data_IF_110443695293
#
_entry.id   IF_110443695293
#
_cell.length_a   1.000
_cell.length_b   1.000
_cell.length_c   1.000
_cell.angle_alpha   90.00
_cell.angle_beta   90.00
_cell.angle_gamma   90.00
#
_symmetry.space_group_name_H-M   'P 1'
#
loop_
_entity.id
_entity.type
_entity.pdbx_description
1 polymer ?
#
# COMPACT_ATOMS: atom_id res chain seq x y z
N UNK A 1 -17.89 -30.59 -22.71
CA UNK A 1 -16.84 -30.79 -22.22
C UNK A 1 -16.60 -30.68 -20.77
N UNK A 2 -15.47 -31.48 -20.58
CA UNK A 2 -15.36 -33.08 -19.32
C UNK A 2 -15.42 -31.90 -17.42
N UNK A 3 -16.43 -31.64 -17.06
CA UNK A 3 -16.74 -31.78 -15.94
C UNK A 3 -15.88 -32.14 -14.63
N UNK A 4 -14.86 -31.96 -13.81
CA UNK A 4 -14.34 -32.22 -12.85
C UNK A 4 -14.99 -31.69 -11.48
N UNK A 5 -14.54 -32.86 -10.17
CA UNK A 5 -15.30 -32.16 -9.17
C UNK A 5 -14.02 -31.64 -8.40
N UNK A 6 -14.01 -30.55 -7.97
CA UNK A 6 -13.17 -29.71 -7.46
C UNK A 6 -12.72 -30.48 -5.76
N UNK A 7 -11.11 -30.84 -5.91
CA UNK A 7 -10.52 -31.50 -5.30
C UNK A 7 -10.63 -31.23 -3.39
N UNK A 8 -11.61 -29.85 -2.95
CA UNK A 8 -11.49 -29.35 -1.95
C UNK A 8 -12.80 -29.07 -1.20
N UNK A 9 -13.77 -29.11 -2.12
CA UNK A 9 -15.04 -28.90 -2.26
C UNK A 9 -16.15 -29.80 -2.52
N UNK A 10 -16.14 -30.23 -3.85
CA UNK A 10 -16.08 -31.48 -4.37
C UNK A 10 -17.23 -31.15 -5.54
N UNK A 11 -17.37 -29.66 -5.42
CA UNK A 11 -18.66 -28.85 -6.49
C UNK A 11 -17.56 -29.67 -7.83
N UNK A 12 -19.14 -29.31 -8.76
CA UNK A 12 -18.09 -29.35 -10.21
C UNK A 12 -17.49 -27.65 -11.10
N UNK A 13 -16.49 -28.38 -11.32
CA UNK A 13 -15.54 -27.42 -11.82
C UNK A 13 -14.99 -27.88 -13.21
N UNK A 14 -14.79 -26.63 -14.35
CA UNK A 14 -13.64 -27.05 -15.51
C UNK A 14 -12.29 -27.22 -14.97
N UNK A 15 -11.71 -26.76 -13.62
CA UNK A 15 -10.68 -26.78 -13.00
C UNK A 15 -10.25 -27.93 -12.00
N UNK A 16 -9.17 -28.01 -11.25
CA UNK A 16 -9.02 -29.72 -10.51
C UNK A 16 -9.51 -28.42 -9.08
N UNK A 17 -9.78 -27.42 -9.20
CA UNK A 17 -10.25 -27.01 -7.95
C UNK A 17 -10.90 -25.51 -8.19
N UNK A 18 -12.01 -25.23 -7.68
CA UNK A 18 -12.98 -24.72 -8.25
C UNK A 18 -12.60 -23.17 -7.88
N UNK A 19 -13.23 -21.87 -8.61
CA UNK A 19 -12.79 -20.51 -8.36
C UNK A 19 -13.16 -20.06 -6.91
N UNK A 20 -14.07 -20.47 -6.33
CA UNK A 20 -14.14 -20.35 -4.72
C UNK A 20 -13.08 -20.69 -3.94
N UNK A 21 -13.02 -22.45 -4.19
CA UNK A 21 -11.84 -22.60 -3.62
C UNK A 21 -9.93 -22.30 -3.95
N UNK A 22 -10.16 -21.72 -4.92
CA UNK A 22 -9.15 -20.98 -5.63
C UNK A 22 -9.06 -19.47 -4.52
N UNK A 23 -10.01 -18.91 -5.03
CA UNK A 23 -10.25 -17.62 -3.95
C UNK A 23 -9.94 -17.86 -2.50
N UNK A 24 -10.22 -18.88 -1.81
CA UNK A 24 -10.21 -18.91 -0.53
C UNK A 24 -9.02 -19.06 -0.16
N UNK A 25 -7.96 -20.20 -1.14
CA UNK A 25 -6.96 -20.30 -0.68
C UNK A 25 -5.61 -19.56 -0.85
N UNK A 26 -6.27 -18.68 -2.20
CA UNK A 26 -5.40 -17.07 -2.10
C UNK A 26 -6.50 -16.05 -1.91
N UNK A 27 -6.80 -16.12 -0.65
CA UNK A 27 -7.54 -14.86 -0.24
C UNK A 27 -6.56 -13.80 -0.59
N UNK A 28 -7.38 -12.28 -0.61
CA UNK A 28 -7.40 -11.17 -1.30
C UNK A 28 -5.92 -10.24 -0.07
N UNK A 29 -4.61 -11.11 0.27
CA UNK A 29 -3.99 -10.75 1.54
C UNK A 29 -3.18 -9.65 1.12
N UNK A 30 -3.18 -10.12 -0.46
CA UNK A 30 -2.49 -8.82 -1.83
C UNK A 30 -3.71 -7.47 -1.84
N UNK A 31 -4.73 -7.53 -1.97
CA UNK A 31 -5.22 -6.31 -2.19
C UNK A 31 -5.83 -5.88 -1.10
N UNK A 32 -5.45 -6.27 0.05
CA UNK A 32 -5.74 -5.83 1.50
C UNK A 32 -4.39 -5.15 1.54
N UNK A 33 -3.08 -5.99 1.36
CA UNK A 33 -1.87 -5.07 1.22
C UNK A 33 -1.83 -3.51 0.71
N UNK A 34 -2.31 -4.16 -0.64
CA UNK A 34 -2.27 -2.96 -1.24
C UNK A 34 -2.59 -1.54 -1.03
N UNK A 35 -4.05 -1.73 -0.60
CA UNK A 35 -4.79 -0.83 0.18
C UNK A 35 -4.28 -0.45 1.29
N UNK A 36 -3.56 -0.97 1.89
CA UNK A 36 -2.83 -0.71 3.49
C UNK A 36 -1.79 0.02 2.54
N UNK A 37 -0.99 0.07 1.70
CA UNK A 37 0.34 0.80 1.02
C UNK A 37 -0.20 1.98 0.30
N UNK A 38 -1.13 1.85 -0.37
CA UNK A 38 -1.77 3.58 -0.67
C UNK A 38 -2.28 4.46 -0.02
N UNK A 39 -2.26 4.08 1.28
CA UNK A 39 -2.80 4.96 2.71
C UNK A 39 -1.60 5.19 3.10
N UNK A 40 -0.18 4.48 3.11
CA UNK A 40 1.01 4.73 3.85
C UNK A 40 2.06 5.55 2.73
N UNK A 41 1.38 5.33 1.67
CA UNK A 41 2.15 6.17 0.44
C UNK A 41 1.43 7.34 0.36
N UNK A 42 0.60 7.32 0.71
CA UNK A 42 -0.30 9.01 0.78
C UNK A 42 -0.09 9.90 1.44
N UNK A 43 0.13 9.24 3.17
CA UNK A 43 0.62 9.34 4.23
C UNK A 43 2.07 9.76 4.76
N UNK A 44 2.83 9.61 3.64
CA UNK A 44 4.61 9.61 3.30
C UNK A 44 4.86 10.85 2.71
N UNK A 45 3.99 10.55 1.13
CA UNK A 45 4.41 11.78 0.48
C UNK A 45 3.81 13.08 0.82
N UNK A 46 2.17 12.83 1.49
CA UNK A 46 2.17 14.54 2.95
C UNK A 46 3.21 14.31 3.21
N UNK A 47 3.29 14.15 4.21
CA UNK A 47 4.67 14.39 5.27
C UNK A 47 6.33 15.20 4.53
N UNK A 48 6.10 14.30 3.68
CA UNK A 48 7.46 14.76 2.79
C UNK A 48 7.45 16.18 2.36
N UNK A 49 5.61 16.53 1.60
CA UNK A 49 5.73 17.91 0.69
C UNK A 49 5.21 18.75 1.68
N UNK A 50 4.43 18.08 2.70
CA UNK A 50 4.63 19.16 3.96
C UNK A 50 6.04 20.28 4.86
N UNK A 51 6.88 18.93 4.36
CA UNK A 51 7.60 19.69 5.33
C UNK A 51 8.75 20.74 3.85
N UNK A 52 8.46 20.33 2.63
CA UNK A 52 9.36 21.00 1.48
C UNK A 52 8.59 22.33 1.48
N UNK A 53 7.23 22.12 1.54
CA UNK A 53 6.41 23.60 1.42
C UNK A 53 6.71 24.28 2.72
N UNK A 54 6.95 23.90 4.23
CA UNK A 54 7.78 24.81 5.03
C UNK A 54 9.02 25.04 4.93
N UNK A 55 9.76 24.34 4.67
CA UNK A 55 11.50 25.10 4.26
C UNK A 55 11.20 25.71 3.27
N UNK A 56 10.38 25.55 2.13
CA UNK A 56 10.90 26.57 0.86
C UNK A 56 10.17 27.83 0.89
N UNK A 57 9.50 28.50 2.31
CA UNK A 57 8.18 29.45 2.48
C UNK A 57 7.60 29.68 1.19
N UNK A 58 7.20 29.09 0.35
CA UNK A 58 6.41 29.60 -0.78
C UNK A 58 5.08 29.41 -0.41
N UNK A 59 4.39 30.62 -0.58
CA UNK A 59 2.73 30.60 -0.93
C UNK A 59 2.15 29.79 -1.98
N UNK A 60 2.93 28.29 -2.50
CA UNK A 60 2.28 27.38 -3.44
C UNK A 60 1.50 26.64 -2.54
N UNK A 61 -0.12 26.87 -2.96
CA UNK A 61 -1.31 26.44 -2.17
C UNK A 61 -0.87 24.92 -1.86
N UNK A 62 -1.14 24.81 -0.80
CA UNK A 62 -1.16 23.19 -0.14
C UNK A 62 -2.65 22.93 -1.11
N UNK A 63 -3.73 23.16 -1.48
CA UNK A 63 -4.90 23.07 -2.32
C UNK A 63 -3.99 22.55 -3.53
N UNK A 64 -3.27 22.81 -4.31
CA UNK A 64 -2.90 22.22 -5.75
C UNK A 64 -1.74 21.16 -5.56
N UNK A 65 -1.42 20.74 -4.45
CA UNK A 65 -0.57 19.83 -4.02
C UNK A 65 -1.03 18.30 -4.43
N UNK A 66 -2.15 17.92 -4.27
CA UNK A 66 -2.82 16.88 -4.53
C UNK A 66 -3.19 16.51 -5.74
N UNK A 67 -3.19 17.89 -7.11
CA UNK A 67 -3.39 17.81 -8.20
C UNK A 67 -2.17 17.88 -8.84
N UNK A 68 -0.78 18.09 -8.33
CA UNK A 68 0.64 18.16 -8.53
C UNK A 68 0.56 17.07 -9.22
N UNK A 69 0.81 16.37 -10.35
CA UNK A 69 1.76 15.19 -11.15
C UNK A 69 3.06 15.23 -10.42
N UNK A 70 3.44 15.94 -9.76
CA UNK A 70 4.82 15.46 -9.31
C UNK A 70 4.75 14.51 -7.77
N UNK A 71 3.64 15.51 -7.52
CA UNK A 71 2.94 14.86 -5.56
C UNK A 71 2.75 13.30 -5.72
N UNK A 72 1.99 13.58 -6.93
CA UNK A 72 0.93 12.29 -7.36
C UNK A 72 2.15 11.14 -7.87
N UNK A 73 3.06 11.30 -8.66
CA UNK A 73 4.51 10.55 -9.05
C UNK A 73 5.19 9.92 -7.91
N UNK A 74 5.70 11.00 -6.89
CA UNK A 74 6.14 10.80 -5.52
C UNK A 74 5.79 9.74 -4.74
N UNK A 75 4.02 9.93 -4.38
CA UNK A 75 3.12 9.20 -4.07
C UNK A 75 3.35 7.88 -4.28
N UNK A 76 3.37 7.46 -5.76
CA UNK A 76 2.69 6.60 -6.34
C UNK A 76 4.44 5.45 -6.78
N UNK A 77 5.26 6.23 -6.63
CA UNK A 77 6.50 5.78 -6.52
C UNK A 77 6.97 4.86 -5.05
N UNK A 78 6.78 5.39 -4.17
CA UNK A 78 6.34 5.10 -2.46
C UNK A 78 5.30 3.72 -2.48
N UNK A 79 4.60 3.92 -3.43
CA UNK A 79 2.94 2.98 -3.32
C UNK A 79 4.29 1.39 -3.96
N UNK A 80 4.62 1.56 -5.36
CA UNK A 80 5.01 0.76 -6.29
C UNK A 80 6.40 -0.17 -5.23
N UNK A 81 6.99 0.59 -4.58
CA UNK A 81 8.14 0.09 -3.64
C UNK A 81 7.28 -0.93 -2.27
N UNK A 82 6.66 -0.02 -1.65
CA UNK A 82 5.76 -1.22 -0.66
C UNK A 82 5.34 -2.43 -1.46
N UNK A 83 4.40 -2.07 -2.34
CA UNK A 83 4.23 -2.99 -3.17
C UNK A 83 4.71 -4.44 -3.80
N UNK A 84 5.78 -3.81 -4.03
CA UNK A 84 7.01 -4.90 -4.32
C UNK A 84 7.51 -5.80 -3.35
N UNK A 85 7.78 -4.71 -1.77
CA UNK A 85 8.87 -5.08 -0.64
C UNK A 85 7.95 -6.21 0.25
N UNK A 86 6.39 -5.37 0.36
CA UNK A 86 5.88 -5.71 1.83
C UNK A 86 5.22 -7.10 1.50
N UNK A 87 4.86 -7.61 0.47
CA UNK A 87 4.61 -9.17 0.16
C UNK A 87 6.05 -10.35 -0.19
N UNK A 88 7.24 -9.94 -0.02
CA UNK A 88 8.43 -10.85 0.01
C UNK A 88 8.71 -10.84 1.34
N UNK A 89 8.08 -10.10 2.52
CA UNK A 89 8.57 -9.81 3.74
C UNK A 89 7.51 -10.77 4.67
N UNK A 90 8.13 -11.72 5.91
CA UNK A 90 7.27 -12.49 6.92
C UNK A 90 6.33 -11.48 7.68
N UNK A 91 5.88 -12.32 8.28
CA UNK A 91 4.62 -10.96 9.31
C UNK A 91 5.41 -10.58 10.58
N UNK A 92 6.59 -10.52 10.70
CA UNK A 92 7.60 -10.04 11.53
C UNK A 92 8.60 -8.70 10.70
N UNK A 93 8.88 -8.75 9.86
CA UNK A 93 9.16 -8.03 8.69
C UNK A 93 8.31 -7.20 8.51
N UNK A 94 6.67 -7.26 8.21
CA UNK A 94 6.07 -6.10 8.02
C UNK A 94 5.45 -5.71 8.96
N UNK A 95 5.33 -6.16 10.22
CA UNK A 95 5.31 -5.28 11.72
C UNK A 95 6.54 -4.17 11.77
N UNK A 96 7.63 -4.78 11.14
CA UNK A 96 8.68 -3.72 11.55
C UNK A 96 9.00 -2.85 10.99
N UNK A 97 8.51 -3.20 9.35
CA UNK A 97 8.61 -2.03 8.14
C UNK A 97 7.78 -1.15 8.62
N UNK A 98 6.20 -1.47 8.79
CA UNK A 98 5.06 -0.31 9.46
C UNK A 98 5.72 0.32 10.63
N UNK A 99 6.10 -0.36 11.95
CA UNK A 99 6.61 0.71 12.69
C UNK A 99 8.01 1.50 12.39
N UNK A 100 9.03 1.46 11.69
CA UNK A 100 9.72 1.97 10.89
C UNK A 100 9.01 3.26 10.27
N UNK A 101 8.01 3.21 9.04
CA UNK A 101 7.18 4.00 8.83
C UNK A 101 6.49 5.19 9.57
N UNK A 102 6.30 4.51 10.62
CA UNK A 102 5.08 5.17 11.73
C UNK A 102 5.98 6.16 12.16
N UNK A 103 7.09 5.59 12.59
CA UNK A 103 7.97 6.40 13.47
C UNK A 103 8.99 7.56 12.52
N UNK A 104 9.22 7.61 10.91
CA UNK A 104 9.31 8.61 10.66
C UNK A 104 8.31 9.67 10.06
N UNK A 105 7.21 9.25 9.67
CA UNK A 105 5.68 9.68 10.23
C UNK A 105 5.53 11.05 11.46
N UNK A 106 5.85 9.95 12.43
CA UNK A 106 6.03 10.91 13.73
C UNK A 106 7.02 12.15 13.94
N UNK A 107 8.64 11.69 13.70
CA UNK A 107 9.82 12.48 13.14
C UNK A 107 9.41 13.73 12.44
N UNK A 108 9.03 13.60 11.35
CA UNK A 108 8.15 14.98 10.81
C UNK A 108 6.88 15.59 10.97
N UNK A 109 6.04 14.96 11.74
CA UNK A 109 4.81 15.59 12.42
C UNK A 109 5.59 16.87 13.50
N UNK A 110 6.17 16.06 14.14
CA UNK A 110 7.38 16.63 15.65
C UNK A 110 7.78 18.13 15.20
N UNK A 111 8.54 17.79 13.68
CA UNK A 111 9.31 19.17 12.84
C UNK A 111 8.24 20.00 12.21
N UNK A 112 6.61 19.29 12.45
CA UNK A 112 5.88 20.36 12.32
C UNK A 112 5.68 21.53 13.05
N UNK A 113 4.91 21.05 14.24
CA UNK A 113 4.85 21.43 15.38
C UNK A 113 5.94 22.48 16.48
N UNK A 114 7.44 22.21 16.07
CA UNK A 114 8.41 22.93 16.75
C UNK A 114 8.85 24.45 15.74
#
# INVERSE_FOLDING_TARGET
>A
MIMKKCRFCGKESKLEMCEECIKKQHPDRTEKIWKENQKLADDLGQAYYDFLLKEYNKKITSKDSKENFGFNTFCDGIRLGLDIVMPLLDDAGIKAAKQKIKDMLNIRRKAKNG
#
